data_IF_574445939582
#
_entry.id   IF_574445939582
#
_cell.length_a   1.000
_cell.length_b   1.000
_cell.length_c   1.000
_cell.angle_alpha   90.00
_cell.angle_beta   90.00
_cell.angle_gamma   90.00
#
_symmetry.space_group_name_H-M   'P 1'
#
loop_
_entity.id
_entity.type
_entity.pdbx_description
1 polymer ?
#
# COMPACT_ATOMS: atom_id res chain seq x y z
N UNK A 1 -8.79 -10.24 11.56
CA UNK A 1 -9.68 -10.08 13.43
C UNK A 1 -10.87 -9.76 12.78
N UNK A 2 -11.22 -9.86 11.48
CA UNK A 2 -12.69 -9.37 11.13
C UNK A 2 -13.98 -10.36 10.86
N UNK A 3 -13.20 -11.41 10.74
CA UNK A 3 -14.32 -12.43 10.42
C UNK A 3 -15.03 -13.15 11.88
N UNK A 4 -14.29 -12.99 13.16
CA UNK A 4 -14.76 -13.31 14.40
C UNK A 4 -15.82 -11.91 14.85
N UNK A 5 -15.68 -11.10 14.29
CA UNK A 5 -16.81 -9.84 14.38
C UNK A 5 -18.16 -10.43 14.17
N UNK A 6 -18.48 -11.50 13.99
CA UNK A 6 -19.72 -11.44 13.74
C UNK A 6 -20.42 -12.70 14.96
N UNK A 7 -20.80 -12.22 15.76
CA UNK A 7 -21.68 -12.60 16.96
C UNK A 7 -22.04 -14.22 16.45
N UNK A 8 -21.89 -15.30 17.00
CA UNK A 8 -22.58 -16.37 16.96
C UNK A 8 -23.87 -16.70 16.93
N UNK A 9 -24.82 -15.81 18.18
CA UNK A 9 -26.04 -15.74 18.74
C UNK A 9 -26.70 -15.22 17.22
N UNK A 10 -26.34 -13.81 16.23
CA UNK A 10 -26.46 -13.78 15.11
C UNK A 10 -26.81 -15.02 13.64
N UNK A 11 -25.99 -15.91 13.92
CA UNK A 11 -26.05 -17.05 13.05
C UNK A 11 -27.27 -18.21 13.74
N UNK A 12 -26.55 -17.83 14.97
CA UNK A 12 -28.11 -19.44 15.77
C UNK A 12 -29.28 -18.30 15.39
N UNK A 13 -29.93 -17.36 15.60
CA UNK A 13 -30.84 -16.59 15.28
C UNK A 13 -31.71 -16.75 13.74
N UNK A 14 -30.45 -16.95 12.53
CA UNK A 14 -30.86 -16.41 11.64
C UNK A 14 -30.83 -18.18 11.03
N UNK A 15 -30.09 -19.08 11.80
CA UNK A 15 -30.90 -20.61 11.59
C UNK A 15 -32.16 -20.72 12.35
N UNK A 16 -32.52 -20.39 13.22
CA UNK A 16 -33.86 -20.32 13.89
C UNK A 16 -34.92 -19.66 13.20
N UNK A 17 -34.54 -18.74 12.09
CA UNK A 17 -35.61 -18.58 11.56
C UNK A 17 -35.57 -18.96 10.00
N UNK A 18 -34.37 -20.23 9.96
CA UNK A 18 -34.93 -20.95 8.76
C UNK A 18 -34.28 -20.95 7.62
N UNK A 19 -33.07 -19.78 7.79
CA UNK A 19 -32.79 -19.94 6.84
C UNK A 19 -31.25 -20.63 6.45
N UNK A 20 -30.89 -20.95 5.06
CA UNK A 20 -29.65 -21.71 4.85
C UNK A 20 -28.56 -21.24 4.93
N UNK A 21 -27.79 -21.97 5.47
CA UNK A 21 -26.38 -21.57 5.33
C UNK A 21 -25.83 -20.43 4.22
N UNK A 22 -25.94 -20.80 2.93
CA UNK A 22 -25.74 -19.97 1.75
C UNK A 22 -26.40 -18.21 2.07
N UNK A 23 -27.60 -18.21 2.72
CA UNK A 23 -28.60 -17.31 3.13
C UNK A 23 -27.61 -16.41 3.90
N UNK A 24 -27.59 -16.98 5.15
CA UNK A 24 -26.46 -16.76 6.07
C UNK A 24 -25.07 -15.99 6.02
N UNK A 25 -24.76 -16.82 5.08
CA UNK A 25 -22.91 -15.84 4.64
C UNK A 25 -23.38 -15.22 3.71
N UNK A 26 -24.39 -14.87 2.97
CA UNK A 26 -24.49 -13.69 2.00
C UNK A 26 -25.17 -12.30 2.57
N UNK A 27 -25.99 -12.87 2.94
CA UNK A 27 -27.34 -11.76 3.78
C UNK A 27 -26.23 -10.96 5.11
N UNK A 28 -25.64 -11.89 5.98
CA UNK A 28 -25.46 -11.68 7.23
C UNK A 28 -23.96 -11.27 7.13
N UNK A 29 -23.07 -12.90 6.68
CA UNK A 29 -21.95 -12.51 7.48
C UNK A 29 -20.87 -11.50 6.23
N UNK A 30 -21.78 -11.83 5.39
CA UNK A 30 -20.47 -11.34 4.03
C UNK A 30 -20.83 -9.38 4.10
N UNK A 31 -21.76 -8.87 4.29
CA UNK A 31 -22.34 -7.59 4.63
C UNK A 31 -21.62 -6.69 5.88
N UNK A 32 -21.48 -7.87 6.82
CA UNK A 32 -20.86 -7.10 8.51
C UNK A 32 -19.18 -7.27 8.20
N UNK A 33 -18.84 -8.73 7.61
CA UNK A 33 -17.60 -8.29 7.70
C UNK A 33 -16.97 -6.96 6.77
N UNK A 34 -17.30 -6.82 5.49
CA UNK A 34 -17.06 -5.90 4.87
C UNK A 34 -16.91 -4.81 5.64
N UNK A 35 -18.04 -4.15 6.48
CA UNK A 35 -17.89 -3.11 7.06
C UNK A 35 -16.88 -2.71 8.49
N UNK A 36 -16.53 -3.78 8.70
CA UNK A 36 -15.61 -3.74 9.66
C UNK A 36 -14.28 -4.22 9.12
N UNK A 37 -14.23 -4.75 7.98
CA UNK A 37 -12.60 -5.07 7.35
C UNK A 37 -12.11 -3.92 6.16
N UNK A 38 -13.39 -3.15 5.59
CA UNK A 38 -13.15 -2.19 4.63
C UNK A 38 -12.36 -1.01 5.91
N UNK A 39 -12.59 -0.46 6.80
CA UNK A 39 -12.08 1.55 7.29
C UNK A 39 -10.64 0.49 7.67
N UNK A 40 -9.97 -0.34 8.28
CA UNK A 40 -8.92 -0.53 8.78
C UNK A 40 -7.84 -0.91 7.32
N UNK A 41 -8.76 -1.57 6.54
CA UNK A 41 -7.86 -1.41 5.32
C UNK A 41 -7.37 -0.14 4.19
N UNK A 42 -8.25 0.51 4.39
CA UNK A 42 -8.24 1.73 3.82
C UNK A 42 -7.29 2.56 4.62
N UNK A 43 -7.37 2.41 6.11
CA UNK A 43 -6.43 2.94 7.18
C UNK A 43 -4.89 2.33 6.91
N UNK A 44 -4.45 0.99 6.85
CA UNK A 44 -3.50 0.62 6.04
C UNK A 44 -3.07 0.94 4.92
N UNK A 45 -3.53 1.09 4.32
CA UNK A 45 -3.19 1.57 2.59
C UNK A 45 -2.61 2.85 2.71
N UNK A 46 -3.56 3.61 3.11
CA UNK A 46 -3.29 4.84 3.47
C UNK A 46 -1.55 5.22 4.16
N UNK A 47 -1.70 4.20 5.01
CA UNK A 47 -0.52 4.47 5.84
C UNK A 47 1.09 4.16 5.19
N UNK A 48 0.50 3.27 4.33
CA UNK A 48 1.57 3.01 3.26
C UNK A 48 2.37 3.80 2.40
N UNK A 49 1.02 4.10 1.63
CA UNK A 49 1.02 5.15 0.62
C UNK A 49 1.82 6.09 1.54
N UNK A 50 1.77 6.75 2.82
CA UNK A 50 2.51 7.82 3.51
C UNK A 50 3.62 7.47 3.76
N UNK A 51 4.37 6.33 4.27
CA UNK A 51 5.73 5.66 4.62
C UNK A 51 6.27 5.58 3.08
N UNK A 52 5.71 5.26 2.28
CA UNK A 52 6.54 5.05 0.70
C UNK A 52 6.61 6.45 0.47
N UNK A 53 5.79 8.08 0.39
CA UNK A 53 6.02 8.87 -0.20
C UNK A 53 7.36 9.25 0.76
N UNK A 54 6.88 9.28 1.95
CA UNK A 54 8.53 9.79 3.04
C UNK A 54 9.72 9.39 2.73
N UNK A 55 9.78 7.96 2.57
CA UNK A 55 11.35 7.28 2.76
C UNK A 55 11.45 8.24 0.80
N UNK A 56 10.95 8.20 0.22
CA UNK A 56 10.93 8.28 -1.38
C UNK A 56 11.63 9.96 -1.45
N UNK A 57 10.61 10.79 -0.54
CA UNK A 57 11.24 12.06 -0.74
C UNK A 57 12.59 12.37 0.32
N UNK A 58 12.83 11.62 1.37
CA UNK A 58 13.66 11.72 2.33
C UNK A 58 15.19 11.39 1.01
N UNK A 59 15.54 10.58 0.92
CA UNK A 59 16.54 9.72 0.09
C UNK A 59 16.86 10.50 -1.09
N UNK A 60 15.41 11.18 -1.97
CA UNK A 60 15.90 12.13 -3.16
C UNK A 60 16.73 13.53 -2.32
N UNK A 61 16.11 13.79 -1.42
CA UNK A 61 16.84 14.97 -1.16
C UNK A 61 18.37 14.81 -0.57
N UNK A 62 18.67 13.98 0.19
CA UNK A 62 20.09 13.20 0.46
C UNK A 62 20.33 13.01 -0.90
N UNK A 63 20.45 12.23 -1.78
CA UNK A 63 20.94 12.48 -2.75
C UNK A 63 21.34 13.77 -3.71
N UNK A 64 20.43 14.74 -3.53
CA UNK A 64 20.54 16.12 -4.17
C UNK A 64 22.14 16.85 -3.55
N UNK A 65 21.64 16.70 -1.83
CA UNK A 65 22.55 17.23 -0.74
C UNK A 65 23.93 16.70 -1.68
N UNK A 66 24.17 15.07 -1.06
CA UNK A 66 25.43 14.66 -1.54
C UNK A 66 26.11 15.27 -2.49
N UNK A 67 25.22 15.11 -3.92
CA UNK A 67 25.73 15.65 -5.46
C UNK A 67 26.35 17.13 -5.06
N UNK A 68 25.76 17.69 -4.61
CA UNK A 68 26.24 19.32 -4.38
C UNK A 68 27.14 19.51 -4.06
N UNK A 69 27.76 18.83 -2.50
CA UNK A 69 28.72 18.92 -1.85
C UNK A 69 29.72 17.69 -2.80
N UNK A 70 29.77 16.96 -3.71
CA UNK A 70 30.59 16.16 -4.60
C UNK A 70 30.93 17.02 -5.43
N UNK A 71 29.85 17.97 -6.29
CA UNK A 71 30.17 19.36 -7.25
C UNK A 71 31.23 20.17 -6.47
N UNK A 72 30.67 20.64 -5.07
CA UNK A 72 31.79 21.31 -4.73
C UNK A 72 33.05 21.17 -4.34
N UNK A 73 33.48 20.20 -4.43
CA UNK A 73 34.65 19.54 -3.95
C UNK A 73 35.46 18.95 -5.15
N UNK A 74 34.88 18.51 -5.93
CA UNK A 74 35.48 18.36 -7.35
C UNK A 74 35.43 18.88 -8.94
N UNK A 75 34.26 20.05 -8.71
CA UNK A 75 34.39 20.96 -9.30
C UNK A 75 34.25 19.93 -10.84
N UNK A 76 33.12 18.95 -10.45
CA UNK A 76 32.97 17.48 -12.14
C UNK A 76 31.39 17.90 -11.88
N UNK A 77 30.73 19.06 -12.44
CA UNK A 77 29.37 19.69 -12.73
C UNK A 77 28.79 18.67 -13.45
N UNK A 78 29.50 18.11 -14.88
CA UNK A 78 29.21 17.51 -15.87
C UNK A 78 28.66 15.84 -15.39
N UNK A 79 29.88 15.34 -14.62
CA UNK A 79 29.62 13.86 -14.71
C UNK A 79 28.79 13.53 -13.72
N UNK A 80 28.77 14.53 -12.83
CA UNK A 80 28.01 14.20 -10.98
C UNK A 80 26.57 14.49 -11.56
N UNK A 81 26.29 15.60 -12.07
CA UNK A 81 24.70 15.72 -12.32
C UNK A 81 24.07 14.29 -13.74
N UNK A 82 25.40 13.94 -14.55
CA UNK A 82 25.10 12.86 -14.95
C UNK A 82 24.57 11.24 -14.68
N UNK A 83 25.43 11.08 -13.67
CA UNK A 83 25.37 10.19 -12.11
C UNK A 83 24.15 10.30 -11.72
N UNK A 84 23.61 11.41 -11.29
CA UNK A 84 22.53 11.72 -10.49
C UNK A 84 21.55 11.47 -11.50
N UNK A 85 20.92 11.81 -12.69
CA UNK A 85 20.28 11.59 -13.89
C UNK A 85 19.81 9.83 -13.91
N UNK A 86 21.18 9.39 -14.08
CA UNK A 86 21.04 8.06 -14.51
C UNK A 86 20.69 7.19 -12.84
N UNK A 87 20.99 7.78 -11.86
CA UNK A 87 20.31 6.86 -10.36
C UNK A 87 18.88 7.67 -10.13
N UNK A 88 18.48 8.51 -10.60
CA UNK A 88 17.09 9.12 -10.25
C UNK A 88 15.89 8.40 -11.90
N UNK A 89 16.62 7.87 -12.72
CA UNK A 89 16.18 7.10 -13.80
C UNK A 89 16.10 6.03 -12.94
N UNK A 90 16.64 4.86 -12.31
CA UNK A 90 17.38 3.69 -11.82
C UNK A 90 15.72 3.88 -10.41
N UNK A 91 15.97 4.77 -9.53
CA UNK A 91 15.00 4.50 -8.85
C UNK A 91 13.39 4.94 -9.08
N UNK A 92 12.89 6.00 -10.31
CA UNK A 92 12.11 5.67 -11.19
C UNK A 92 11.23 4.50 -11.78
N UNK A 93 12.42 3.92 -12.34
CA UNK A 93 11.95 2.30 -13.25
C UNK A 93 12.23 1.61 -11.95
N UNK A 94 12.96 1.63 -10.43
CA UNK A 94 12.47 0.81 -9.50
C UNK A 94 11.24 1.04 -8.84
N UNK A 95 10.43 2.08 -8.69
CA UNK A 95 9.32 2.26 -7.98
C UNK A 95 7.87 2.41 -9.01
N UNK A 96 8.10 2.35 -10.05
CA UNK A 96 7.49 2.21 -10.81
C UNK A 96 7.00 1.05 -11.39
N UNK A 97 7.84 -0.47 -11.32
CA UNK A 97 7.74 -1.47 -11.32
C UNK A 97 7.39 -2.51 -9.87
N UNK A 98 7.51 -1.26 -8.69
CA UNK A 98 6.52 -1.98 -7.66
C UNK A 98 5.22 -0.93 -7.25
N UNK A 99 5.12 -0.66 -8.00
CA UNK A 99 3.84 0.01 -8.17
C UNK A 99 3.06 -1.14 -8.99
N UNK A 100 3.75 -1.35 -10.39
CA UNK A 100 2.62 -2.31 -11.84
C UNK A 100 2.81 -3.33 -10.72
N UNK A 101 3.71 -3.82 -9.48
CA UNK A 101 3.60 -5.13 -9.14
C UNK A 101 2.60 -5.44 -8.18
N UNK A 102 2.13 -3.83 -7.13
CA UNK A 102 1.49 -4.09 -6.55
C UNK A 102 -0.19 -4.13 -6.91
N UNK A 103 -0.02 -3.17 -8.51
CA UNK A 103 -1.59 -3.30 -9.07
C UNK A 103 -1.59 -4.72 -9.83
N UNK A 104 -0.40 -5.18 -10.01
CA UNK A 104 -0.62 -6.61 -10.34
C UNK A 104 -1.49 -7.76 -9.58
N UNK A 105 -1.03 -7.78 -8.25
CA UNK A 105 -1.60 -8.14 -6.77
C UNK A 105 -2.78 -7.51 -6.58
N UNK A 106 -3.40 -6.70 -6.75
CA UNK A 106 -4.43 -5.89 -6.53
C UNK A 106 -5.68 -6.27 -7.73
N UNK A 107 -5.03 -6.71 -8.69
CA UNK A 107 -6.56 -6.27 -10.14
C UNK A 107 -6.50 -8.39 -9.69
N UNK A 108 -5.94 -8.99 -8.98
CA UNK A 108 -6.23 -10.19 -8.82
C UNK A 108 -7.08 -10.81 -7.80
N UNK A 109 -7.30 -9.88 -6.89
CA UNK A 109 -8.72 -10.25 -5.96
C UNK A 109 -9.94 -9.36 -6.50
#
# INVERSE_FOLDING_TARGET
SGILAVERGQIEAAASLGLNRYQIFRLIILPQAIRTILPPLTSQAISLIKDSALVSTIAIYDLTMQAQALISETFLTFEIWFTVAILYLVITITLSFFVAFLENRLKRY
#
